data_IF_565145205337
#
_entry.id   IF_565145205337
#
_cell.length_a   1.000
_cell.length_b   1.000
_cell.length_c   1.000
_cell.angle_alpha   90.00
_cell.angle_beta   90.00
_cell.angle_gamma   90.00
#
_symmetry.space_group_name_H-M   'P 1'
#
loop_
_entity.id
_entity.type
_entity.pdbx_description
1 polymer ?
#
# COMPACT_ATOMS: atom_id res chain seq x y z
N UNK A 1 -5.83 11.04 4.81
CA UNK A 1 -5.29 9.70 5.36
C UNK A 1 -5.04 8.34 5.03
N UNK A 2 -4.04 8.12 4.98
CA UNK A 2 -3.03 6.91 4.02
C UNK A 2 -4.13 5.79 4.40
N UNK A 3 -4.31 4.96 6.11
CA UNK A 3 -5.09 3.95 6.13
C UNK A 3 -6.37 3.76 5.53
N UNK A 4 -6.55 4.65 5.46
CA UNK A 4 -8.42 4.57 4.31
C UNK A 4 -8.00 4.44 2.85
N UNK A 5 -7.25 5.10 2.53
CA UNK A 5 -6.38 4.19 0.82
C UNK A 5 -6.50 3.01 1.12
N UNK A 6 -5.70 2.64 2.15
CA UNK A 6 -4.95 1.16 2.20
C UNK A 6 -6.64 0.17 2.63
N UNK A 7 -7.12 0.73 3.28
CA UNK A 7 -8.35 0.09 3.35
C UNK A 7 -9.35 -0.30 1.99
N UNK A 8 -9.31 0.49 1.20
CA UNK A 8 -10.05 0.93 -0.10
C UNK A 8 -9.07 -0.14 -1.15
N UNK A 9 -7.90 -0.10 -0.98
CA UNK A 9 -7.10 -0.91 -1.59
C UNK A 9 -6.80 -2.60 -1.44
N UNK A 10 -7.13 -2.79 0.43
CA UNK A 10 -6.98 -4.10 0.75
C UNK A 10 -8.66 -4.77 0.17
N UNK A 11 -9.87 -4.21 0.36
CA UNK A 11 -11.28 -4.75 -0.41
C UNK A 11 -11.10 -5.02 -1.98
N UNK A 12 -10.58 -3.55 -2.80
CA UNK A 12 -10.62 -4.15 -4.01
C UNK A 12 -9.68 -5.61 -4.72
N UNK A 13 -8.82 -5.74 -3.65
CA UNK A 13 -7.94 -6.61 -4.16
C UNK A 13 -8.58 -8.15 -3.24
N UNK A 14 -9.14 -8.12 -2.51
CA UNK A 14 -9.58 -9.22 -1.76
C UNK A 14 -10.89 -9.63 -2.76
N UNK A 15 -11.55 -8.72 -3.43
CA UNK A 15 -12.46 -8.87 -4.74
C UNK A 15 -11.90 -9.55 -5.68
N UNK A 16 -10.56 -8.66 -6.19
CA UNK A 16 -9.87 -9.52 -7.36
C UNK A 16 -9.19 -10.89 -6.75
N UNK A 17 -8.72 -11.28 -5.50
CA UNK A 17 -8.42 -12.69 -5.09
C UNK A 17 -9.61 -13.27 -4.85
N UNK A 18 -10.59 -13.06 -5.12
CA UNK A 18 -12.17 -14.02 -4.83
C UNK A 18 -12.28 -14.43 -6.37
N UNK A 19 -12.73 -13.03 -7.28
CA UNK A 19 -13.15 -13.74 -8.42
C UNK A 19 -12.13 -12.67 -9.62
N UNK A 20 -10.84 -13.02 -10.40
CA UNK A 20 -10.36 -12.72 -10.68
C UNK A 20 -10.42 -12.47 -12.22
N UNK A 21 -11.58 -13.15 -12.57
CA UNK A 21 -12.22 -13.38 -14.17
C UNK A 21 -12.85 -12.13 -14.73
N UNK A 22 -13.64 -12.04 -13.27
CA UNK A 22 -14.85 -10.31 -13.17
C UNK A 22 -14.34 -9.14 -12.91
N UNK A 23 -13.21 -9.65 -12.14
CA UNK A 23 -12.27 -7.92 -12.03
C UNK A 23 -11.87 -7.54 -13.26
N UNK A 24 -11.36 -8.09 -13.91
CA UNK A 24 -10.27 -7.86 -15.26
C UNK A 24 -11.23 -6.52 -16.32
N UNK A 25 -13.16 -7.37 -15.72
CA UNK A 25 -14.01 -6.46 -16.79
C UNK A 25 -14.64 -5.45 -15.98
N UNK A 26 -13.89 -4.92 -14.69
CA UNK A 26 -14.74 -3.89 -14.08
C UNK A 26 -13.73 -2.68 -13.92
N UNK A 27 -13.88 -1.83 -14.16
CA UNK A 27 -13.65 -0.55 -14.02
C UNK A 27 -13.65 0.09 -12.90
N UNK A 28 -12.45 0.94 -12.61
CA UNK A 28 -11.97 1.61 -11.22
C UNK A 28 -13.27 2.46 -10.56
N UNK A 29 -13.63 1.91 -9.69
CA UNK A 29 -15.06 2.35 -9.10
C UNK A 29 -14.47 3.80 -8.52
N UNK A 30 -14.59 4.93 -9.05
CA UNK A 30 -14.20 6.16 -8.73
C UNK A 30 -14.96 6.57 -7.24
N UNK A 31 -16.69 6.29 -7.33
CA UNK A 31 -17.33 6.76 -6.56
C UNK A 31 -17.17 5.97 -4.73
N UNK A 32 -16.60 4.75 -5.20
CA UNK A 32 -15.83 4.19 -4.04
C UNK A 32 -14.65 5.14 -3.18
N UNK A 33 -13.42 5.06 -4.11
CA UNK A 33 -12.57 5.71 -4.02
C UNK A 33 -12.36 7.58 -3.04
N UNK A 34 -13.97 8.13 -4.07
CA UNK A 34 -14.02 9.57 -3.76
C UNK A 34 -15.25 9.28 -2.04
N UNK A 35 -16.00 8.29 -2.00
CA UNK A 35 -16.57 7.94 -0.76
C UNK A 35 -15.88 7.67 0.97
N UNK A 36 -14.88 7.25 0.50
CA UNK A 36 -14.09 6.70 1.25
C UNK A 36 -12.61 7.87 1.69
N UNK A 37 -12.54 8.48 0.44
CA UNK A 37 -11.63 9.68 0.79
C UNK A 37 -12.37 11.09 1.56
N UNK A 38 -13.74 11.14 0.90
CA UNK A 38 -14.58 11.82 1.62
C UNK A 38 -14.72 11.56 3.53
N UNK A 39 -15.16 10.17 3.70
CA UNK A 39 -15.27 9.47 5.37
C UNK A 39 -13.78 9.91 5.71
N UNK A 40 -12.87 9.58 5.28
CA UNK A 40 -11.38 9.85 5.84
C UNK A 40 -11.40 11.41 6.66
N UNK A 41 -11.72 12.56 5.48
CA UNK A 41 -11.66 13.55 6.50
C UNK A 41 -12.56 14.53 6.85
N UNK A 42 -13.82 13.44 7.35
CA UNK A 42 -14.41 14.02 8.38
C UNK A 42 -14.34 13.08 9.24
N UNK A 43 -13.43 11.97 9.19
CA UNK A 43 -12.56 11.31 10.47
C UNK A 43 -11.66 12.49 10.88
N UNK A 44 -10.80 12.91 9.93
CA UNK A 44 -9.63 13.34 10.33
C UNK A 44 -9.65 15.53 11.42
N UNK A 45 -11.24 15.52 10.76
CA UNK A 45 -11.68 16.63 11.60
C UNK A 45 -12.80 16.21 12.71
N UNK A 46 -13.25 15.07 13.07
CA UNK A 46 -13.47 14.59 14.15
C UNK A 46 -12.38 14.40 15.09
N UNK A 47 -11.45 13.84 14.33
CA UNK A 47 -10.11 13.82 15.64
C UNK A 47 -9.81 14.92 16.32
N UNK A 48 -9.28 15.82 15.32
CA UNK A 48 -9.07 17.39 16.02
C UNK A 48 -10.04 18.07 16.66
N UNK A 49 -11.61 18.02 16.75
CA UNK A 49 -12.41 17.93 17.61
C UNK A 49 -12.30 17.43 18.79
N UNK A 50 -12.30 16.31 19.09
CA UNK A 50 -12.18 15.43 20.19
C UNK A 50 -10.84 15.71 20.50
N UNK A 51 -9.73 15.92 20.01
CA UNK A 51 -8.77 16.84 21.46
C UNK A 51 -8.32 17.86 21.58
N UNK A 52 -8.93 18.66 20.75
CA UNK A 52 -9.17 20.03 21.16
C UNK A 52 -10.61 21.18 21.85
N UNK A 53 -11.28 20.45 21.45
CA UNK A 53 -12.76 20.82 22.04
C UNK A 53 -13.02 19.96 23.53
N UNK A 54 -12.56 18.99 23.10
CA UNK A 54 -13.17 17.36 24.16
C UNK A 54 -12.14 17.02 25.04
N UNK A 55 -10.76 17.43 24.95
CA UNK A 55 -10.15 17.23 25.61
C UNK A 55 -9.76 15.77 25.73
N UNK A 56 -10.17 14.78 24.51
CA UNK A 56 -9.76 13.36 24.94
C UNK A 56 -8.86 12.61 24.19
N UNK A 57 -7.61 13.22 24.57
CA UNK A 57 -6.11 13.10 23.85
C UNK A 57 -6.08 11.60 23.91
N UNK A 58 -5.96 10.73 24.92
CA UNK A 58 -5.73 9.36 25.13
C UNK A 58 -6.66 8.30 24.26
N UNK A 59 -7.91 8.89 24.48
CA UNK A 59 -9.14 8.13 23.49
C UNK A 59 -8.64 8.36 22.64
N UNK A 60 -8.48 9.19 21.98
CA UNK A 60 -7.86 9.61 20.24
C UNK A 60 -6.68 8.41 20.00
N UNK A 61 -5.49 8.76 20.76
CA UNK A 61 -4.28 7.74 20.71
C UNK A 61 -4.89 6.11 20.42
N UNK A 62 -5.69 5.73 21.17
CA UNK A 62 -6.00 4.50 21.26
C UNK A 62 -6.98 3.97 20.20
N UNK A 63 -7.95 4.69 19.81
CA UNK A 63 -8.08 4.89 18.80
C UNK A 63 -7.41 4.85 17.30
N UNK A 64 -6.65 5.84 17.19
CA UNK A 64 -5.42 5.55 16.18
C UNK A 64 -4.40 4.07 16.01
N UNK A 65 -4.23 3.70 17.01
CA UNK A 65 -3.93 1.85 17.05
C UNK A 65 -4.87 1.27 16.68
N UNK A 66 -5.91 1.14 17.43
CA UNK A 66 -7.23 0.39 16.91
C UNK A 66 -6.78 0.24 15.03
N UNK A 67 -7.49 1.14 14.48
CA UNK A 67 -7.31 1.39 13.36
C UNK A 67 -6.12 1.14 12.55
N UNK A 68 -4.91 1.24 13.00
CA UNK A 68 -3.41 0.94 12.22
C UNK A 68 -3.45 -0.69 12.40
N UNK A 69 -3.25 -1.51 13.81
CA UNK A 69 -3.63 -2.63 14.37
C UNK A 69 -4.31 -3.33 13.27
N UNK A 70 -5.22 -2.57 12.98
CA UNK A 70 -6.94 -3.43 11.99
C UNK A 70 -6.35 -3.51 10.76
N UNK A 71 -5.82 -2.27 10.07
CA UNK A 71 -4.61 -1.86 8.92
C UNK A 71 -3.94 -3.55 8.19
N UNK A 72 -2.77 -3.68 9.31
CA UNK A 72 -1.76 -4.63 9.47
C UNK A 72 -2.10 -6.03 9.86
N UNK A 73 -3.32 -6.29 10.61
CA UNK A 73 -3.88 -7.59 10.52
C UNK A 73 -4.92 -7.71 9.55
N UNK A 74 -5.13 -6.92 8.63
CA UNK A 74 -6.01 -7.18 7.09
C UNK A 74 -4.86 -7.73 6.12
N UNK A 75 -4.03 -6.61 6.44
CA UNK A 75 -2.61 -7.12 5.17
C UNK A 75 -1.95 -8.51 5.10
N UNK A 76 -1.70 -8.80 6.87
CA UNK A 76 -1.42 -9.90 6.93
C UNK A 76 -2.27 -11.09 6.42
N UNK A 77 -3.14 -11.05 6.62
CA UNK A 77 -4.57 -12.20 6.34
C UNK A 77 -4.50 -12.32 4.98
N UNK A 78 -4.42 -10.91 4.24
CA UNK A 78 -4.01 -10.59 2.56
C UNK A 78 -2.61 -11.54 1.94
N UNK A 79 -2.34 -11.49 2.70
CA UNK A 79 -0.82 -11.83 2.36
C UNK A 79 -0.60 -13.55 2.61
N UNK A 80 -1.31 -13.93 3.96
CA UNK A 80 -1.46 -15.24 3.69
C UNK A 80 -2.86 -16.18 2.65
N UNK A 81 -4.03 -15.15 2.34
CA UNK A 81 -4.65 -15.91 1.55
C UNK A 81 -4.40 -16.02 0.22
N UNK A 82 -3.21 -14.66 -0.33
CA UNK A 82 -3.20 -14.65 -1.38
C UNK A 82 -2.09 -15.79 -1.98
N UNK A 83 -1.14 -16.52 -0.69
CA UNK A 83 0.01 -17.00 -0.59
C UNK A 83 -0.30 -18.43 -0.68
N UNK A 84 -1.92 -18.65 0.02
CA UNK A 84 -2.36 -20.25 0.00
C UNK A 84 -3.63 -20.31 -1.36
N UNK A 85 -3.98 -19.15 -1.98
CA UNK A 85 -4.81 -18.88 -3.10
C UNK A 85 -3.46 -19.56 -4.30
N UNK A 86 -2.61 -19.14 -4.37
CA UNK A 86 -1.82 -19.31 -5.45
C UNK A 86 -1.09 -20.62 -5.44
N UNK A 87 -0.72 -21.11 -4.29
CA UNK A 87 -0.67 -22.75 -4.21
C UNK A 87 -1.50 -23.29 -4.91
N UNK A 88 -3.05 -23.17 -4.87
CA UNK A 88 -3.89 -24.10 -5.00
C UNK A 88 -4.50 -24.10 -6.24
N UNK A 89 -4.29 -22.98 -7.04
CA UNK A 89 -4.78 -22.64 -8.12
C UNK A 89 -4.16 -23.53 -9.57
N UNK A 90 -4.63 -24.59 -9.98
CA UNK A 90 -4.50 -25.17 -11.17
C UNK A 90 -4.07 -24.58 -12.25
N UNK A 91 -3.12 -24.93 -12.84
CA UNK A 91 -2.07 -24.36 -14.55
C UNK A 91 -3.35 -25.04 -15.43
N UNK A 92 -3.86 -23.84 -16.06
CA UNK A 92 -5.02 -23.83 -17.13
C UNK A 92 -4.84 -22.76 -17.73
N UNK A 93 -5.00 -22.79 -19.24
CA UNK A 93 -4.40 -21.79 -20.20
C UNK A 93 -5.42 -20.42 -19.73
N UNK A 94 -6.53 -20.68 -19.66
CA UNK A 94 -7.75 -19.89 -19.20
C UNK A 94 -7.25 -18.93 -18.01
N UNK A 95 -6.49 -19.90 -17.21
CA UNK A 95 -6.12 -18.80 -15.75
C UNK A 95 -5.14 -18.46 -15.61
N UNK A 96 -4.14 -18.36 -16.45
CA UNK A 96 -3.05 -17.78 -16.20
C UNK A 96 -2.77 -16.07 -16.09
N UNK A 97 -4.21 -15.63 -16.73
CA UNK A 97 -4.00 -13.89 -16.05
C UNK A 97 -4.59 -14.09 -14.80
N UNK A 98 -5.39 -15.25 -14.22
CA UNK A 98 -5.78 -14.91 -12.68
C UNK A 98 -4.76 -14.69 -11.87
N UNK A 99 -3.80 -16.07 -12.14
CA UNK A 99 -2.66 -16.01 -11.02
C UNK A 99 -1.95 -14.84 -11.34
N UNK A 100 -1.26 -14.07 -12.73
CA UNK A 100 -0.69 -13.26 -12.60
C UNK A 100 -1.25 -12.01 -11.66
N UNK A 101 -2.49 -11.92 -11.91
CA UNK A 101 -3.29 -11.07 -10.61
C UNK A 101 -2.87 -11.43 -9.01
N UNK A 102 -2.94 -12.46 -8.75
CA UNK A 102 -3.00 -13.05 -7.44
C UNK A 102 -1.49 -13.00 -7.36
N UNK A 103 -0.28 -13.42 -7.93
CA UNK A 103 0.62 -12.73 -7.81
C UNK A 103 1.54 -11.74 -7.75
N UNK A 104 0.51 -10.54 -8.31
CA UNK A 104 0.69 -9.30 -8.16
C UNK A 104 0.05 -9.27 -6.69
N UNK A 105 -0.89 -9.30 -6.62
CA UNK A 105 -1.29 -8.84 -5.03
C UNK A 105 -0.43 -9.48 -3.65
N UNK A 106 0.06 -10.71 -4.09
CA UNK A 106 0.70 -10.96 -3.23
C UNK A 106 2.41 -10.45 -3.03
N UNK A 107 2.98 -10.41 -4.30
CA UNK A 107 3.98 -8.89 -4.28
C UNK A 107 3.87 -8.21 -3.34
N UNK A 108 2.76 -7.62 -3.85
CA UNK A 108 2.41 -5.67 -3.47
C UNK A 108 1.89 -6.06 -1.91
N UNK A 109 1.42 -7.07 -1.21
CA UNK A 109 1.16 -7.55 0.19
C UNK A 109 2.15 -7.49 0.36
N UNK A 110 3.20 -8.52 0.40
CA UNK A 110 4.75 -8.90 0.72
C UNK A 110 5.73 -7.10 0.66
N UNK A 111 5.87 -6.40 0.27
CA UNK A 111 5.87 -5.22 0.06
C UNK A 111 5.92 -4.15 0.83
N UNK A 112 4.37 -3.89 1.01
CA UNK A 112 3.75 -3.07 1.73
C UNK A 112 3.47 -3.65 3.51
N UNK A 113 3.44 -5.01 3.45
CA UNK A 113 3.88 -4.86 5.21
C UNK A 113 5.23 -4.27 6.03
N UNK A 114 6.25 -4.49 5.63
CA UNK A 114 7.39 -3.88 5.88
C UNK A 114 7.19 -2.51 6.83
N UNK A 115 6.63 -1.91 5.53
CA UNK A 115 6.52 -0.24 5.12
C UNK A 115 5.40 -0.40 6.61
N UNK A 116 4.29 -0.96 6.65
CA UNK A 116 3.08 -0.43 7.49
C UNK A 116 3.58 -0.74 8.97
N UNK A 117 4.84 -1.05 9.04
CA UNK A 117 5.19 -1.50 10.56
C UNK A 117 6.33 -0.12 10.77
N UNK A 118 7.15 -0.48 10.01
CA UNK A 118 8.32 0.87 9.83
C UNK A 118 7.44 2.28 10.72
N UNK A 119 6.19 2.10 9.50
CA UNK A 119 5.15 3.57 9.97
C UNK A 119 4.57 3.47 11.31
N UNK A 120 3.95 2.88 11.80
CA UNK A 120 3.62 2.16 12.74
C UNK A 120 4.49 2.68 13.89
N UNK A 121 5.99 1.70 14.39
CA UNK A 121 7.12 2.02 15.07
C UNK A 121 7.42 4.10 15.02
N UNK A 122 7.47 4.70 13.77
CA UNK A 122 7.72 6.21 13.20
C UNK A 122 6.62 7.27 14.36
N UNK A 123 5.28 6.60 14.07
CA UNK A 123 3.88 7.45 14.75
C UNK A 123 3.89 7.29 16.07
N UNK A 124 4.70 5.81 16.75
CA UNK A 124 4.65 5.94 17.95
C UNK A 124 5.80 6.80 18.61
N UNK A 125 6.97 6.55 18.12
CA UNK A 125 8.18 7.58 18.19
C UNK A 125 7.89 8.66 18.22
N UNK A 126 6.78 9.18 17.26
CA UNK A 126 6.16 10.47 17.06
C UNK A 126 5.36 11.17 18.52
N UNK A 127 5.03 10.44 19.13
CA UNK A 127 4.18 10.42 20.51
C UNK A 127 5.32 10.71 21.61
N UNK A 128 6.04 10.63 21.49
CA UNK A 128 7.74 10.97 22.70
C UNK A 128 7.31 12.59 22.78
N UNK A 129 7.70 13.43 21.74
CA UNK A 129 7.89 14.63 21.76
C UNK A 129 6.10 15.34 22.48
N UNK A 130 5.06 14.64 21.99
CA UNK A 130 3.67 14.80 22.44
C UNK A 130 3.59 14.89 23.97
N UNK A 131 4.15 13.60 24.21
CA UNK A 131 3.93 13.67 25.88
C UNK A 131 4.61 14.61 26.86
N UNK A 132 6.35 14.87 26.42
CA UNK A 132 7.30 15.86 27.02
C UNK A 132 6.67 17.11 26.91
N UNK A 133 5.72 17.75 25.93
CA UNK A 133 5.26 19.17 25.60
C UNK A 133 4.12 18.82 26.73
N UNK A 134 3.45 18.20 26.63
CA UNK A 134 2.34 18.00 27.91
C UNK A 134 2.82 17.41 29.42
N UNK A 135 3.72 17.04 29.63
CA UNK A 135 4.71 17.67 30.85
C UNK A 135 5.52 18.46 30.74
N UNK A 136 5.14 19.83 30.08
CA UNK A 136 6.34 21.30 29.84
C UNK A 136 7.45 20.77 29.87
N UNK A 137 8.13 19.58 29.46
CA UNK A 137 9.64 19.50 29.43
C UNK A 137 10.54 20.04 27.72
N UNK A 138 8.97 20.36 26.77
CA UNK A 138 9.30 21.32 26.22
C UNK A 138 8.63 21.88 25.15
N UNK A 139 8.90 22.86 24.43
CA UNK A 139 7.92 24.22 23.85
C UNK A 139 6.92 23.50 22.62
N UNK A 140 5.80 24.33 22.88
CA UNK A 140 5.46 23.76 21.79
C UNK A 140 6.05 24.06 20.52
N UNK A 141 6.92 24.73 20.16
CA UNK A 141 7.35 25.13 18.89
C UNK A 141 8.25 23.70 18.71
N UNK A 142 9.07 23.13 19.56
CA UNK A 142 10.04 21.98 19.00
C UNK A 142 9.31 20.86 19.29
N UNK A 143 8.20 20.32 20.03
CA UNK A 143 6.76 19.36 19.78
C UNK A 143 6.65 19.43 18.40
N UNK A 144 6.09 20.51 18.02
CA UNK A 144 5.61 20.68 16.22
C UNK A 144 6.84 20.59 15.51
N UNK A 145 7.78 21.28 15.32
CA UNK A 145 9.48 20.53 14.97
C UNK A 145 9.33 19.05 14.45
N UNK A 146 9.43 18.69 15.99
CA UNK A 146 9.78 16.87 16.00
C UNK A 146 8.40 16.22 15.44
N UNK A 147 6.85 16.62 15.62
CA UNK A 147 6.12 16.64 14.39
C UNK A 147 6.46 16.25 13.45
N UNK A 148 6.47 17.51 12.74
CA UNK A 148 6.60 17.62 10.75
C UNK A 148 7.56 16.76 10.63
N UNK A 149 8.92 17.01 11.50
CA UNK A 149 10.04 16.19 10.82
C UNK A 149 10.07 14.53 10.71
N UNK A 150 9.07 14.25 12.21
CA UNK A 150 9.00 12.13 12.19
C UNK A 150 8.12 12.13 11.01
N UNK A 151 6.37 13.37 10.69
CA UNK A 151 5.32 12.72 9.68
C UNK A 151 6.60 12.73 8.48
N UNK A 152 7.01 13.86 7.75
CA UNK A 152 8.04 14.11 6.81
C UNK A 152 9.40 12.47 6.39
N UNK A 153 9.63 12.19 7.85
CA UNK A 153 10.82 11.09 7.52
C UNK A 153 9.92 9.94 7.54
N UNK A 154 8.57 9.87 7.76
CA UNK A 154 7.21 8.73 8.02
C UNK A 154 7.05 8.48 6.19
N UNK A 155 6.72 9.58 5.40
CA UNK A 155 6.47 9.49 3.85
C UNK A 155 7.71 9.29 3.25
N UNK A 156 8.93 9.99 3.70
CA UNK A 156 10.53 9.08 3.21
C UNK A 156 10.60 7.64 3.02
N UNK A 157 10.81 7.15 4.07
CA UNK A 157 10.83 6.07 4.51
C UNK A 157 9.69 5.28 3.94
N UNK A 158 8.80 5.61 4.09
CA UNK A 158 7.56 4.54 3.29
C UNK A 158 7.33 4.38 2.11
N UNK A 159 8.09 5.39 1.43
CA UNK A 159 8.00 5.23 -0.43
C UNK A 159 9.23 4.32 -0.36
N UNK A 160 10.68 4.48 0.32
CA UNK A 160 11.97 3.88 -0.02
C UNK A 160 11.53 2.70 0.16
N UNK A 161 11.44 2.29 1.36
CA UNK A 161 10.54 0.94 1.76
C UNK A 161 9.80 0.09 0.63
N UNK A 162 9.15 0.76 0.46
CA UNK A 162 8.05 0.24 -0.91
C UNK A 162 8.73 -0.18 -1.80
N UNK A 163 9.31 1.02 -2.56
CA UNK A 163 11.02 1.24 -4.00
C UNK A 163 11.38 -0.57 -3.78
N UNK A 164 12.26 -0.26 -2.36
CA UNK A 164 12.92 -1.81 -2.06
C UNK A 164 12.25 -2.75 -2.05
N UNK A 165 11.05 -2.95 -1.47
CA UNK A 165 10.62 -4.45 -1.20
C UNK A 165 9.61 -4.69 -2.73
N UNK A 166 8.96 -3.78 -3.13
CA UNK A 166 8.78 -3.71 -4.49
C UNK A 166 9.26 -3.85 -5.90
N UNK A 167 9.72 -5.37 -6.57
CA UNK A 167 10.73 -5.82 -7.45
C UNK A 167 10.14 -4.98 -8.74
N UNK A 168 9.01 -4.61 -9.24
CA UNK A 168 8.24 -4.04 -10.59
C UNK A 168 8.72 -2.55 -9.94
N UNK A 169 8.39 -2.13 -9.28
CA UNK A 169 8.61 -0.73 -8.79
C UNK A 169 10.15 -0.58 -8.71
N UNK A 170 10.94 -1.09 -8.22
CA UNK A 170 12.46 -1.22 -8.27
C UNK A 170 13.01 -0.87 -9.75
N UNK A 171 12.35 -1.93 -10.96
CA UNK A 171 12.75 -1.95 -11.74
C UNK A 171 12.63 -0.91 -12.87
N UNK A 172 11.23 -0.35 -12.41
CA UNK A 172 10.58 0.79 -13.54
C UNK A 172 11.47 2.03 -12.99
N UNK A 173 11.85 2.42 -11.40
CA UNK A 173 12.56 3.03 -10.98
C UNK A 173 13.57 3.21 -12.31
N UNK A 174 14.81 2.17 -12.08
CA UNK A 174 16.04 1.89 -12.84
C UNK A 174 15.88 2.36 -14.22
N UNK A 175 15.06 2.06 -15.13
CA UNK A 175 14.38 2.61 -16.78
C UNK A 175 14.64 4.00 -16.34
N UNK A 176 13.90 4.70 -15.31
CA UNK A 176 13.75 6.42 -15.57
C UNK A 176 15.36 7.26 -15.53
N UNK A 177 16.59 6.44 -14.97
CA UNK A 177 17.82 7.34 -15.84
C UNK A 177 17.98 7.14 -17.23
N UNK A 178 17.66 6.28 -17.97
CA UNK A 178 18.17 5.54 -19.03
C UNK A 178 16.70 6.49 -19.89
N UNK A 179 16.03 6.73 -19.23
CA UNK A 179 14.47 7.56 -20.50
C UNK A 179 14.74 9.03 -20.31
N UNK A 180 15.55 9.38 -19.40
CA UNK A 180 15.62 11.03 -19.40
C UNK A 180 17.13 11.45 -19.83
N UNK A 181 17.48 10.61 -20.14
CA UNK A 181 19.40 10.02 -21.20
C UNK A 181 18.87 10.33 -22.70
N UNK A 182 17.52 9.71 -22.92
CA UNK A 182 17.26 9.55 -24.34
C UNK A 182 17.44 8.13 -24.79
N UNK A 183 18.01 7.82 -24.15
CA UNK A 183 18.32 5.91 -24.63
C UNK A 183 17.95 5.02 -24.83
N UNK A 184 16.52 4.95 -24.41
CA UNK A 184 15.18 4.39 -24.60
C UNK A 184 14.22 5.43 -25.09
N UNK A 185 14.29 5.56 -26.29
CA UNK A 185 12.66 5.50 -27.22
C UNK A 185 11.37 4.73 -26.03
N UNK A 186 10.48 5.32 -26.05
CA UNK A 186 9.57 5.14 -24.74
C UNK A 186 8.96 3.85 -25.88
N UNK A 187 9.39 2.53 -25.92
CA UNK A 187 8.21 1.92 -26.93
C UNK A 187 6.88 2.14 -26.78
N UNK A 188 6.57 2.34 -27.94
CA UNK A 188 5.01 3.15 -28.13
C UNK A 188 4.40 2.00 -27.15
N UNK A 189 3.33 2.61 -26.53
CA UNK A 189 2.32 1.52 -26.42
C UNK A 189 1.57 0.46 -27.04
N UNK A 190 3.16 0.05 -28.21
CA UNK A 190 2.45 -1.24 -28.01
C UNK A 190 2.08 -2.16 -27.52
N UNK A 191 0.51 -2.14 -26.95
CA UNK A 191 0.24 -3.32 -26.53
C UNK A 191 0.86 -4.34 -26.09
N UNK A 192 1.56 -4.69 -25.24
CA UNK A 192 2.60 -5.62 -24.90
C UNK A 192 1.32 -7.03 -25.14
N UNK A 193 1.19 -7.54 -26.23
CA UNK A 193 0.35 -8.40 -26.74
C UNK A 193 0.57 -9.53 -26.11
N UNK A 194 -0.60 -10.00 -25.06
CA UNK A 194 -0.29 -10.93 -24.10
C UNK A 194 0.05 -12.02 -25.01
N UNK A 195 -0.18 -12.54 -25.96
CA UNK A 195 -0.35 -13.53 -26.88
C UNK A 195 1.50 -13.94 -26.82
N UNK A 196 2.13 -12.50 -27.11
CA UNK A 196 3.58 -12.54 -27.59
C UNK A 196 4.24 -13.22 -26.12
N UNK A 197 4.49 -12.54 -24.84
CA UNK A 197 4.20 -13.01 -23.91
C UNK A 197 4.28 -14.01 -23.37
N UNK A 198 2.79 -14.68 -23.36
CA UNK A 198 2.33 -15.97 -23.32
C UNK A 198 3.18 -17.05 -24.07
N UNK A 199 3.26 -16.69 -25.50
CA UNK A 199 4.03 -17.64 -26.42
C UNK A 199 5.55 -17.37 -25.81
N UNK A 200 6.12 -16.37 -24.73
CA UNK A 200 7.61 -16.74 -24.84
C UNK A 200 7.79 -17.11 -23.62
N UNK A 201 6.51 -17.24 -22.52
CA UNK A 201 6.73 -18.14 -21.22
C UNK A 201 6.19 -19.67 -21.68
N UNK A 202 5.97 -19.92 -22.76
CA UNK A 202 5.65 -21.68 -23.12
C UNK A 202 6.50 -21.92 -23.98
N UNK A 203 7.46 -21.10 -24.40
CA UNK A 203 8.82 -21.37 -25.21
C UNK A 203 9.70 -21.81 -24.48
N UNK A 204 9.74 -20.92 -23.36
CA UNK A 204 10.45 -21.13 -22.33
C UNK A 204 10.43 -22.69 -21.14
N UNK A 205 9.09 -22.91 -21.27
CA UNK A 205 8.72 -24.11 -20.44
C UNK A 205 8.94 -25.66 -21.35
N UNK A 206 8.65 -24.90 -23.02
CA UNK A 206 8.94 -26.45 -23.62
C UNK A 206 10.21 -26.51 -23.71
N UNK A 207 11.63 -25.41 -23.32
CA UNK A 207 12.88 -25.78 -23.63
C UNK A 207 13.80 -26.41 -22.27
N UNK A 208 12.34 -26.05 -21.33
CA UNK A 208 12.76 -26.49 -19.93
C UNK A 208 12.82 -28.24 -19.41
N UNK A 209 11.99 -28.67 -20.65
CA UNK A 209 11.53 -30.41 -20.63
C UNK A 209 12.11 -30.90 -21.44
#
# INVERSE_FOLDING_TARGET
NVNSILLINSHSRFKAIRNPGAYEKESVNYLFIFTATFLAAIYAVGIVYLIYWQWKYWETIIMMYCIEATVISISIILLFYSKQRLLNLPYTSDRVNAKYQIEEIFEFSRAILPSLLISSLLKSAALIPTVLWQGGFISYELCCLFYFTTHSLNCILMKITLIVFHKTLRRNLQKLPHIFRGRITPESLTKANKEDETQAYFNQIRESW
#
